data_IF_161635175258
#
_entry.id   IF_161635175258
#
_cell.length_a   1.000
_cell.length_b   1.000
_cell.length_c   1.000
_cell.angle_alpha   90.00
_cell.angle_beta   90.00
_cell.angle_gamma   90.00
#
_symmetry.space_group_name_H-M   'P 1'
#
loop_
_entity.id
_entity.type
_entity.pdbx_description
1 polymer ?
#
# COMPACT_ATOMS: atom_id res chain seq x y z
N UNK A 1 -61.71 59.07 -17.28
CA UNK A 1 -61.55 57.67 -16.71
C UNK A 1 -61.27 56.56 -17.58
N UNK A 2 -61.84 56.36 -19.11
CA UNK A 2 -61.65 55.18 -20.07
C UNK A 2 -59.76 55.32 -20.50
N UNK A 3 -58.86 56.15 -20.27
CA UNK A 3 -57.55 56.56 -20.55
C UNK A 3 -56.32 55.75 -19.40
N UNK A 4 -56.64 55.88 -18.46
CA UNK A 4 -56.04 55.44 -17.05
C UNK A 4 -55.89 53.97 -16.80
N UNK A 5 -57.09 52.88 -17.55
CA UNK A 5 -57.19 51.96 -17.28
C UNK A 5 -55.98 51.21 -18.35
N UNK A 6 -55.95 51.94 -19.35
CA UNK A 6 -54.98 51.38 -20.45
C UNK A 6 -53.67 51.48 -19.99
N UNK A 7 -53.07 52.24 -19.45
CA UNK A 7 -51.28 52.63 -18.59
C UNK A 7 -51.60 50.94 -17.64
N UNK A 8 -52.32 51.19 -17.04
CA UNK A 8 -52.27 50.02 -16.07
C UNK A 8 -51.90 48.47 -16.28
N UNK A 9 -52.36 48.21 -17.28
CA UNK A 9 -52.16 47.23 -18.17
C UNK A 9 -51.30 46.76 -18.66
N UNK A 10 -50.49 47.45 -19.18
CA UNK A 10 -49.23 47.67 -19.75
C UNK A 10 -47.90 47.38 -18.74
N UNK A 11 -48.11 47.92 -17.64
CA UNK A 11 -46.68 47.44 -16.23
C UNK A 11 -46.80 46.20 -16.30
N UNK A 12 -48.42 45.63 -15.96
CA UNK A 12 -47.96 43.82 -15.66
C UNK A 12 -47.53 42.73 -16.56
N UNK A 13 -47.44 42.99 -18.19
CA UNK A 13 -46.76 42.27 -18.41
C UNK A 13 -45.37 42.05 -18.90
N UNK A 14 -44.80 42.92 -17.83
CA UNK A 14 -42.96 42.99 -17.98
C UNK A 14 -42.58 41.66 -16.71
N UNK A 15 -43.29 40.68 -16.15
CA UNK A 15 -42.59 39.40 -15.97
C UNK A 15 -42.40 38.55 -16.41
N UNK A 16 -40.83 38.64 -17.40
CA UNK A 16 -40.77 37.99 -17.65
C UNK A 16 -39.56 37.08 -17.11
N UNK A 17 -39.73 35.73 -16.72
CA UNK A 17 -39.38 35.25 -16.47
C UNK A 17 -37.91 34.98 -16.45
N UNK A 18 -36.86 34.99 -15.45
CA UNK A 18 -35.46 34.85 -15.24
C UNK A 18 -35.30 34.06 -15.97
N UNK A 19 -34.51 33.34 -17.69
CA UNK A 19 -33.88 32.14 -17.76
C UNK A 19 -32.76 31.67 -16.48
N UNK A 20 -32.86 30.82 -16.50
CA UNK A 20 -32.23 30.20 -15.46
C UNK A 20 -30.23 30.81 -16.56
N UNK A 21 -29.84 31.88 -15.69
CA UNK A 21 -28.43 32.12 -15.92
C UNK A 21 -27.11 30.87 -15.89
N UNK A 22 -27.49 29.26 -16.08
CA UNK A 22 -26.84 28.57 -15.95
C UNK A 22 -27.33 27.14 -16.62
N UNK A 23 -26.41 26.26 -16.84
CA UNK A 23 -27.04 24.72 -17.57
C UNK A 23 -26.93 23.83 -16.80
N UNK A 24 -26.38 23.84 -15.87
CA UNK A 24 -26.44 22.53 -15.46
C UNK A 24 -26.07 23.09 -13.68
N UNK A 25 -26.81 22.37 -12.36
CA UNK A 25 -26.01 22.53 -10.74
C UNK A 25 -25.57 21.34 -10.51
N UNK A 26 -24.42 21.80 -9.47
CA UNK A 26 -24.11 20.01 -8.73
C UNK A 26 -23.41 20.64 -7.69
N UNK A 27 -22.48 19.84 -6.76
CA UNK A 27 -21.79 20.01 -5.56
C UNK A 27 -20.59 19.59 -5.80
N UNK A 28 -19.40 20.32 -4.94
CA UNK A 28 -18.17 20.18 -5.27
C UNK A 28 -17.63 18.93 -4.51
N UNK A 29 -17.10 18.37 -4.91
CA UNK A 29 -16.41 17.27 -4.43
C UNK A 29 -15.49 16.85 -4.32
N UNK A 30 -13.81 16.22 -3.65
CA UNK A 30 -12.68 15.95 -3.65
C UNK A 30 -12.78 13.96 -3.62
N UNK A 31 -11.38 13.89 -4.16
CA UNK A 31 -11.43 12.31 -3.71
C UNK A 31 -10.67 12.24 -2.53
N UNK A 32 -11.66 11.57 -1.65
CA UNK A 32 -11.30 11.27 -0.11
C UNK A 32 -10.56 10.15 0.03
N UNK A 33 -9.86 9.77 0.77
CA UNK A 33 -8.85 8.53 1.06
C UNK A 33 -9.02 8.47 2.76
N UNK A 34 -9.84 7.06 2.84
CA UNK A 34 -9.70 6.66 4.47
C UNK A 34 -8.59 6.25 4.73
N UNK A 35 -7.96 6.37 5.33
CA UNK A 35 -6.31 5.82 6.01
C UNK A 35 -7.15 5.02 7.07
N UNK A 36 -6.76 3.49 7.34
CA UNK A 36 -6.72 2.60 8.20
C UNK A 36 -5.69 1.63 8.39
N UNK A 37 -5.72 1.81 10.46
CA UNK A 37 -4.71 1.01 10.73
C UNK A 37 -4.27 -0.09 9.98
N UNK A 38 -3.38 -0.96 9.78
CA UNK A 38 -2.57 -1.70 8.90
C UNK A 38 -2.12 -3.22 10.26
N UNK A 39 -1.63 -2.37 11.21
CA UNK A 39 -1.53 -3.12 12.48
C UNK A 39 -2.47 -3.02 13.87
N UNK A 40 -2.09 -3.82 14.82
CA UNK A 40 -2.85 -4.01 16.12
C UNK A 40 -2.25 -3.65 17.49
N UNK A 41 -2.71 -2.74 18.16
CA UNK A 41 -1.67 -2.41 19.25
C UNK A 41 -2.19 -0.80 19.62
N UNK A 42 -1.52 -0.21 21.21
CA UNK A 42 -2.06 0.71 21.09
C UNK A 42 -1.48 1.98 20.57
N UNK A 43 -2.20 3.14 19.93
CA UNK A 43 -1.65 3.72 19.30
C UNK A 43 -0.71 5.16 20.36
N UNK A 44 0.77 5.14 20.09
CA UNK A 44 1.62 5.91 21.10
C UNK A 44 1.27 7.08 20.77
N UNK A 45 1.48 7.11 19.45
CA UNK A 45 1.58 8.86 18.84
C UNK A 45 0.63 9.00 17.74
N UNK A 46 0.08 10.05 17.56
CA UNK A 46 -0.55 10.41 16.23
C UNK A 46 -1.01 12.12 16.17
N UNK A 47 0.43 11.98 15.82
CA UNK A 47 0.74 13.63 15.32
C UNK A 47 0.08 14.43 14.10
N UNK A 48 -1.30 14.68 14.04
CA UNK A 48 -2.21 14.72 13.02
C UNK A 48 -3.26 16.00 13.70
N UNK A 49 -3.38 16.63 12.86
CA UNK A 49 -4.99 17.40 13.49
C UNK A 49 -5.77 18.02 12.06
N UNK A 50 -6.98 18.05 12.35
CA UNK A 50 -7.92 18.63 10.94
C UNK A 50 -7.58 19.94 10.25
N UNK A 51 -7.46 19.79 8.58
CA UNK A 51 -6.98 20.66 8.01
C UNK A 51 -5.65 21.23 8.11
N UNK A 52 -5.12 20.07 9.20
CA UNK A 52 -3.62 19.94 8.37
C UNK A 52 -3.17 19.28 7.46
N UNK A 53 -2.16 20.06 6.12
CA UNK A 53 -1.69 19.22 5.00
C UNK A 53 -0.47 18.15 5.31
N UNK A 54 -0.74 17.19 4.84
CA UNK A 54 0.36 15.82 4.51
C UNK A 54 0.84 15.75 2.90
N UNK A 55 1.81 15.47 3.46
CA UNK A 55 2.77 14.37 2.15
C UNK A 55 2.22 12.99 1.75
N UNK A 56 2.46 12.67 0.63
CA UNK A 56 2.34 11.17 0.35
C UNK A 56 3.95 10.40 1.05
N UNK A 57 3.66 9.29 1.83
CA UNK A 57 4.64 8.41 2.96
C UNK A 57 5.17 9.20 4.18
N UNK A 58 4.53 10.06 4.13
CA UNK A 58 4.47 11.02 5.93
C UNK A 58 4.58 10.43 6.64
N UNK A 59 5.12 10.00 7.98
CA UNK A 59 4.97 9.31 8.91
C UNK A 59 3.81 10.56 9.80
N UNK A 60 2.73 9.96 9.93
CA UNK A 60 1.91 10.76 11.07
C UNK A 60 1.26 10.14 12.58
N UNK A 61 2.23 8.63 12.42
CA UNK A 61 2.00 8.30 13.91
C UNK A 61 2.28 6.55 14.24
N UNK A 62 2.84 5.88 15.03
CA UNK A 62 3.37 5.11 15.37
C UNK A 62 2.17 4.26 16.57
N UNK A 63 1.74 2.68 16.52
CA UNK A 63 1.66 1.73 17.25
C UNK A 63 2.38 1.11 17.94
N UNK A 64 2.06 0.74 19.24
CA UNK A 64 3.21 -0.18 20.06
C UNK A 64 3.24 -1.34 19.20
N UNK A 65 4.77 -1.64 18.97
CA UNK A 65 5.58 -2.73 18.32
C UNK A 65 6.43 -3.68 19.60
N UNK A 66 6.38 -3.05 20.77
CA UNK A 66 7.36 -3.70 21.35
C UNK A 66 7.23 -5.21 21.37
N UNK A 67 6.22 -6.12 21.70
CA UNK A 67 6.01 -7.22 21.37
C UNK A 67 6.57 -7.97 20.13
N UNK A 68 6.61 -6.96 19.06
CA UNK A 68 6.77 -7.78 18.21
C UNK A 68 8.59 -7.18 17.73
N UNK A 69 9.11 -6.45 18.27
CA UNK A 69 10.63 -6.48 18.15
C UNK A 69 11.27 -7.77 19.39
N UNK A 70 10.61 -7.43 20.30
CA UNK A 70 10.82 -8.88 21.24
C UNK A 70 10.70 -10.12 20.54
N UNK A 71 9.89 -10.74 19.77
CA UNK A 71 9.76 -11.95 19.25
C UNK A 71 10.45 -12.08 17.80
N UNK A 72 11.12 -10.59 17.11
CA UNK A 72 12.19 -10.67 15.93
C UNK A 72 13.60 -10.71 17.07
N UNK A 73 13.76 -10.54 18.24
CA UNK A 73 15.51 -10.46 18.65
C UNK A 73 15.34 -11.64 19.30
N UNK A 74 14.32 -12.33 19.61
CA UNK A 74 14.28 -14.10 19.83
C UNK A 74 14.59 -15.09 18.62
N UNK A 75 14.03 -15.36 17.30
CA UNK A 75 14.58 -15.78 16.36
C UNK A 75 15.27 -15.13 15.68
N UNK A 76 15.57 -14.14 15.77
CA UNK A 76 17.43 -13.90 15.48
C UNK A 76 18.31 -14.72 16.74
N UNK A 77 18.24 -14.62 17.88
CA UNK A 77 19.02 -15.28 18.80
C UNK A 77 19.08 -16.38 18.52
N UNK A 78 17.68 -17.66 18.25
CA UNK A 78 17.86 -18.66 17.55
C UNK A 78 18.39 -19.29 16.44
N UNK A 79 18.28 -18.34 15.15
CA UNK A 79 18.86 -18.29 13.76
C UNK A 79 20.44 -18.73 14.54
N UNK A 80 21.11 -17.54 15.13
CA UNK A 80 22.68 -17.56 15.42
C UNK A 80 22.84 -18.58 16.03
N UNK A 81 21.72 -19.55 17.29
CA UNK A 81 22.49 -20.32 18.01
C UNK A 81 22.29 -21.29 17.23
N UNK A 82 21.81 -21.74 16.27
CA UNK A 82 21.59 -22.86 15.24
C UNK A 82 22.33 -22.68 14.20
N UNK A 83 22.72 -21.61 13.63
CA UNK A 83 23.99 -21.70 12.92
C UNK A 83 25.80 -21.55 13.96
N UNK A 84 25.50 -21.46 14.80
CA UNK A 84 27.02 -21.54 15.57
C UNK A 84 26.80 -23.46 15.87
N UNK A 85 25.50 -24.01 15.59
CA UNK A 85 25.61 -25.03 16.15
C UNK A 85 26.22 -26.41 14.56
N UNK A 86 26.42 -25.20 13.50
CA UNK A 86 27.30 -26.08 12.33
C UNK A 86 28.28 -26.72 12.75
N UNK A 87 28.23 -28.24 12.00
CA UNK A 87 29.85 -29.02 12.21
C UNK A 87 30.94 -28.37 11.37
N UNK A 88 32.15 -28.16 12.56
CA UNK A 88 33.46 -28.16 11.67
C UNK A 88 33.88 -29.04 10.84
N UNK A 89 33.45 -29.10 9.74
CA UNK A 89 33.93 -30.75 8.82
C UNK A 89 35.26 -31.21 8.64
N UNK A 90 35.98 -30.25 8.53
CA UNK A 90 37.50 -30.51 8.67
C UNK A 90 38.20 -30.83 9.46
N UNK A 91 37.31 -30.32 10.90
CA UNK A 91 38.41 -31.25 11.95
C UNK A 91 37.38 -32.54 12.41
N UNK A 92 36.05 -32.42 11.76
CA UNK A 92 35.31 -33.92 12.09
C UNK A 92 36.05 -34.81 11.63
N UNK A 93 36.51 -35.05 10.06
CA UNK A 93 37.26 -36.14 9.29
C UNK A 93 38.98 -35.72 9.37
N UNK A 94 39.46 -34.99 10.16
CA UNK A 94 40.72 -34.91 10.21
C UNK A 94 41.64 -36.00 10.72
N UNK A 95 41.23 -36.79 11.87
CA UNK A 95 41.96 -38.21 11.63
C UNK A 95 41.57 -39.15 10.98
N UNK A 96 40.37 -39.53 10.18
CA UNK A 96 40.45 -40.41 9.34
C UNK A 96 41.30 -40.03 7.97
N UNK A 97 41.75 -38.65 7.76
CA UNK A 97 42.21 -37.96 6.74
C UNK A 97 43.64 -39.14 6.83
N UNK A 98 44.13 -38.68 8.40
CA UNK A 98 45.50 -38.79 8.71
C UNK A 98 45.91 -40.57 8.61
N UNK A 99 44.79 -41.43 9.36
CA UNK A 99 44.78 -42.22 9.16
C UNK A 99 44.72 -43.57 7.61
N UNK A 100 43.79 -42.57 6.76
CA UNK A 100 44.47 -42.60 5.43
C UNK A 100 46.01 -43.03 4.58
N UNK A 101 46.05 -41.44 5.02
CA UNK A 101 47.74 -41.14 4.59
C UNK A 101 48.79 -42.31 5.25
N UNK A 102 48.22 -42.46 6.71
CA UNK A 102 49.32 -43.47 6.77
C UNK A 102 49.51 -44.57 6.21
N UNK A 103 48.05 -45.18 6.08
CA UNK A 103 47.66 -46.28 5.27
C UNK A 103 48.46 -46.57 4.19
N UNK A 104 48.23 -45.62 3.36
CA UNK A 104 48.64 -45.50 2.03
C UNK A 104 50.70 -45.34 1.78
N UNK A 105 51.13 -44.59 3.18
CA UNK A 105 52.08 -44.26 3.29
C UNK A 105 52.79 -46.16 3.51
N UNK A 106 51.92 -46.96 4.39
CA UNK A 106 52.35 -48.20 4.69
C UNK A 106 52.58 -49.32 3.53
N UNK A 107 51.30 -49.10 2.41
CA UNK A 107 50.97 -49.60 1.16
C UNK A 107 52.35 -49.78 0.00
N UNK A 108 52.95 -48.16 0.21
CA UNK A 108 53.86 -47.91 -0.50
C UNK A 108 55.56 -48.43 -0.06
N UNK A 109 55.35 -48.82 0.86
CA UNK A 109 56.66 -49.80 1.68
C UNK A 109 56.68 -51.18 1.58
N UNK A 110 55.18 -51.69 1.92
CA UNK A 110 54.95 -52.93 1.38
C UNK A 110 55.33 -53.32 -0.21
N UNK A 111 55.01 -52.61 -0.64
CA UNK A 111 54.90 -52.83 -2.57
C UNK A 111 56.30 -52.68 -3.07
N UNK A 112 57.24 -51.92 -2.23
CA UNK A 112 58.93 -51.60 -2.41
C UNK A 112 59.10 -53.18 -1.98
N UNK A 113 58.93 -53.80 -0.52
CA UNK A 113 59.44 -54.93 0.08
C UNK A 113 59.00 -56.02 -0.64
N UNK A 114 57.86 -55.82 -1.21
CA UNK A 114 57.25 -57.05 -2.31
C UNK A 114 57.93 -57.21 -3.45
N UNK A 115 58.39 -56.38 -4.06
CA UNK A 115 59.11 -56.20 -5.88
C UNK A 115 61.04 -56.43 -5.20
N UNK A 116 61.38 -56.60 -3.88
CA UNK A 116 62.41 -57.35 -3.44
C UNK A 116 62.08 -58.69 -2.81
N UNK A 117 61.54 -59.38 -2.98
CA UNK A 117 60.76 -60.54 -2.56
C UNK A 117 61.02 -60.79 -0.60
N UNK A 118 60.56 -59.24 0.16
CA UNK A 118 60.97 -59.36 1.00
C UNK A 118 59.17 -59.33 1.86
N UNK A 119 58.12 -58.99 1.08
CA UNK A 119 56.98 -59.20 1.57
C UNK A 119 56.26 -59.85 1.00
N UNK A 120 55.07 -60.53 1.63
CA UNK A 120 53.76 -61.12 0.88
C UNK A 120 52.62 -60.07 -0.03
N UNK A 121 51.90 -60.99 -1.11
CA UNK A 121 50.95 -60.43 -1.79
C UNK A 121 49.66 -60.37 -0.46
N UNK A 122 49.59 -61.40 0.48
CA UNK A 122 48.44 -61.17 1.19
C UNK A 122 48.97 -60.05 2.41
N UNK A 123 49.68 -59.20 2.60
CA UNK A 123 50.00 -58.34 3.27
C UNK A 123 50.07 -57.05 2.33
N UNK A 124 50.06 -57.24 1.41
CA UNK A 124 49.49 -55.84 0.47
C UNK A 124 48.04 -55.41 0.59
N UNK A 125 47.54 -57.04 0.02
CA UNK A 125 45.73 -56.56 0.14
C UNK A 125 44.92 -56.62 1.28
N UNK A 126 45.57 -56.93 2.51
CA UNK A 126 45.12 -57.20 3.94
C UNK A 126 45.03 -55.08 4.13
N UNK A 127 46.29 -54.51 3.28
CA UNK A 127 46.57 -52.73 3.59
C UNK A 127 45.29 -52.40 2.52
N UNK A 128 45.70 -52.50 1.94
CA UNK A 128 44.51 -52.19 0.79
C UNK A 128 42.82 -51.66 0.67
N UNK A 129 42.62 -53.51 1.88
CA UNK A 129 41.28 -53.41 2.22
C UNK A 129 40.98 -52.44 3.17
N UNK A 130 42.05 -52.51 3.95
CA UNK A 130 42.28 -51.76 5.20
C UNK A 130 41.98 -50.04 4.67
N UNK A 131 42.59 -49.61 3.60
CA UNK A 131 42.53 -48.44 2.85
C UNK A 131 41.01 -47.90 2.65
N UNK A 132 40.51 -48.84 1.72
CA UNK A 132 38.93 -48.79 1.29
C UNK A 132 37.82 -48.94 2.24
N UNK A 133 38.36 -49.30 3.37
CA UNK A 133 37.38 -49.39 4.83
C UNK A 133 37.27 -48.22 5.32
N UNK A 134 38.77 -47.45 5.26
CA UNK A 134 38.68 -46.04 5.95
C UNK A 134 38.08 -44.88 5.17
N UNK A 135 38.37 -45.28 3.87
CA UNK A 135 37.63 -44.32 2.71
C UNK A 135 36.33 -44.26 2.42
N UNK A 136 35.78 -45.06 2.51
CA UNK A 136 34.27 -45.31 3.00
C UNK A 136 33.93 -44.93 4.05
N UNK A 137 34.47 -44.78 5.25
CA UNK A 137 34.51 -44.38 6.62
C UNK A 137 33.94 -43.09 6.25
N UNK A 138 35.31 -42.89 5.71
CA UNK A 138 35.05 -41.11 4.92
C UNK A 138 34.24 -40.24 4.59
N UNK A 139 34.17 -41.13 3.23
CA UNK A 139 32.92 -40.59 2.58
C UNK A 139 31.56 -40.88 3.07
N UNK A 140 31.25 -41.65 4.17
CA UNK A 140 29.81 -41.90 5.14
C UNK A 140 29.90 -41.20 5.97
N UNK A 141 30.79 -40.47 6.56
CA UNK A 141 31.33 -39.57 7.74
C UNK A 141 30.90 -38.00 6.81
N UNK A 142 31.67 -38.01 5.62
CA UNK A 142 31.28 -36.65 4.97
C UNK A 142 29.91 -36.46 4.29
N UNK A 143 29.07 -37.61 3.84
CA UNK A 143 27.75 -37.43 3.54
C UNK A 143 26.72 -36.93 4.59
N UNK A 144 26.70 -37.44 6.21
CA UNK A 144 26.57 -37.04 6.95
C UNK A 144 26.61 -36.02 6.94
N UNK A 145 27.80 -35.33 7.59
CA UNK A 145 28.11 -34.18 8.31
C UNK A 145 27.59 -33.06 6.86
N UNK A 146 27.40 -33.01 5.47
CA UNK A 146 26.65 -32.65 4.70
C UNK A 146 25.27 -32.66 4.80
N UNK A 147 24.69 -33.42 4.66
CA UNK A 147 23.56 -33.56 5.16
C UNK A 147 22.94 -32.57 6.97
N UNK A 148 23.25 -32.53 7.65
CA UNK A 148 23.04 -31.86 9.12
C UNK A 148 23.71 -30.71 8.35
N UNK A 149 24.53 -30.22 7.59
CA UNK A 149 25.05 -28.71 7.09
C UNK A 149 24.01 -28.54 6.62
N UNK A 150 23.12 -28.95 5.22
CA UNK A 150 21.99 -28.64 4.57
C UNK A 150 20.81 -28.43 5.29
N UNK A 151 20.25 -29.26 6.42
CA UNK A 151 19.26 -28.98 7.52
C UNK A 151 19.71 -28.01 8.33
N UNK A 152 20.88 -27.62 8.43
CA UNK A 152 21.14 -26.40 9.73
C UNK A 152 20.67 -25.18 8.30
N UNK A 153 20.78 -25.10 7.21
CA UNK A 153 20.86 -24.34 6.23
C UNK A 153 19.08 -23.73 6.24
N UNK A 154 18.64 -25.14 5.55
CA UNK A 154 17.57 -24.58 5.27
C UNK A 154 16.28 -24.33 6.68
N UNK A 155 16.59 -24.91 8.00
CA UNK A 155 16.21 -24.32 8.99
C UNK A 155 16.72 -22.81 9.10
N UNK A 156 17.40 -22.54 8.86
CA UNK A 156 17.75 -21.18 8.65
C UNK A 156 17.37 -20.12 7.95
N UNK A 157 17.25 -20.91 7.07
CA UNK A 157 16.62 -19.89 5.96
C UNK A 157 14.61 -19.94 6.11
N UNK A 158 14.30 -20.94 6.70
CA UNK A 158 13.00 -20.67 7.44
C UNK A 158 12.85 -19.67 8.71
N UNK A 159 13.47 -19.88 9.61
CA UNK A 159 13.73 -18.64 10.45
C UNK A 159 14.13 -17.28 10.03
N UNK A 160 14.68 -17.01 8.85
CA UNK A 160 14.65 -15.52 8.25
C UNK A 160 13.47 -15.59 7.60
N UNK A 161 12.84 -16.54 6.75
CA UNK A 161 11.34 -15.71 6.51
C UNK A 161 10.19 -15.59 7.71
N UNK A 162 10.53 -16.04 8.68
CA UNK A 162 9.71 -15.40 10.06
C UNK A 162 10.20 -14.45 10.22
N UNK A 163 11.67 -13.82 10.71
CA UNK A 163 11.88 -12.89 10.89
C UNK A 163 11.77 -11.54 10.18
N UNK A 164 11.42 -11.60 8.24
CA UNK A 164 10.61 -10.91 7.31
C UNK A 164 9.38 -10.78 7.53
N UNK A 165 8.70 -11.62 8.04
CA UNK A 165 7.67 -11.76 8.26
C UNK A 165 7.09 -10.97 9.55
N UNK A 166 7.92 -10.82 10.65
CA UNK A 166 7.94 -9.60 11.85
C UNK A 166 8.35 -8.31 10.98
N UNK A 167 9.31 -8.03 10.38
CA UNK A 167 9.68 -7.14 10.05
C UNK A 167 9.10 -6.37 8.93
N UNK A 168 7.71 -6.52 8.40
CA UNK A 168 6.77 -6.47 7.65
C UNK A 168 5.46 -6.00 8.56
N UNK A 169 5.32 -6.74 9.41
CA UNK A 169 4.48 -6.48 10.96
C UNK A 169 5.09 -5.39 11.52
N UNK A 170 5.82 -5.40 12.08
CA UNK A 170 6.34 -4.25 12.47
C UNK A 170 6.46 -2.63 11.95
N UNK A 171 6.84 -2.54 10.72
CA UNK A 171 6.73 -1.69 9.49
C UNK A 171 5.25 -1.53 9.39
N UNK A 172 4.01 -2.17 9.53
CA UNK A 172 2.66 -0.93 9.71
C UNK A 172 2.62 -0.67 10.86
N UNK A 173 3.30 -0.66 11.86
CA UNK A 173 3.05 -0.36 13.18
C UNK A 173 3.00 1.05 12.81
N UNK A 174 4.37 1.65 11.72
CA UNK A 174 3.95 3.17 10.98
C UNK A 174 2.93 3.34 10.94
N UNK A 175 2.09 4.25 11.50
CA UNK A 175 0.91 4.98 10.33
C UNK A 175 1.45 5.77 9.03
N UNK A 176 1.63 5.61 7.83
CA UNK A 176 1.93 6.39 6.74
C UNK A 176 0.76 7.42 6.47
N UNK A 177 0.66 8.03 5.78
CA UNK A 177 -0.26 8.78 4.69
C UNK A 177 0.51 8.09 3.34
N UNK A 178 -1.22 7.23 2.55
CA UNK A 178 -0.34 7.06 1.18
C UNK A 178 -0.59 7.94 0.35
N UNK A 179 -1.28 9.20 0.40
CA UNK A 179 -1.56 10.45 -0.79
C UNK A 179 -1.11 11.21 0.26
N UNK A 180 -0.64 12.35 -0.76
CA UNK A 180 -0.84 14.06 -0.08
C UNK A 180 -2.27 14.35 0.14
N UNK A 181 -2.76 15.49 0.64
CA UNK A 181 -3.90 16.41 0.66
C UNK A 181 -3.91 16.73 1.97
N UNK A 182 -5.09 17.18 2.61
CA UNK A 182 -5.12 17.83 3.87
C UNK A 182 -6.24 17.02 4.48
N UNK A 183 -5.95 16.91 6.20
CA UNK A 183 -7.21 16.03 6.73
C UNK A 183 -7.97 16.75 6.77
N UNK A 184 -8.84 15.86 6.62
CA UNK A 184 -10.79 15.87 6.61
C UNK A 184 -11.44 15.93 8.07
N UNK A 185 -10.77 14.59 8.65
CA UNK A 185 -11.25 14.16 9.98
C UNK A 185 -10.27 13.16 10.69
N UNK A 186 -10.18 13.17 11.71
CA UNK A 186 -9.50 12.42 12.88
C UNK A 186 -10.14 11.78 13.44
N UNK A 187 -10.08 10.18 12.88
CA UNK A 187 -10.90 9.31 14.17
C UNK A 187 -10.51 8.58 15.12
N UNK A 188 -8.89 8.90 15.14
CA UNK A 188 -8.35 8.36 16.42
C UNK A 188 -8.01 9.15 17.34
N UNK A 189 -7.48 8.64 18.38
CA UNK A 189 -6.39 9.61 19.50
C UNK A 189 -5.12 8.81 19.66
N UNK A 190 -4.16 9.50 20.33
CA UNK A 190 -3.10 8.85 20.49
C UNK A 190 -3.67 8.58 22.61
N UNK A 191 -3.22 7.23 22.61
CA UNK A 191 -3.94 6.27 23.88
C UNK A 191 -4.55 5.02 23.29
N UNK A 192 -5.03 5.44 22.12
CA UNK A 192 -6.47 4.29 21.84
C UNK A 192 -5.77 3.14 21.60
N UNK A 193 -6.87 2.03 21.37
CA UNK A 193 -6.04 0.78 20.58
C UNK A 193 -6.84 0.90 19.34
N UNK A 194 -5.98 0.50 18.38
CA UNK A 194 -5.88 0.51 17.10
C UNK A 194 -6.44 -1.25 16.86
N UNK A 195 -6.64 -1.19 15.80
CA UNK A 195 -6.91 -2.81 14.99
C UNK A 195 -6.83 -2.80 13.83
N UNK A 196 -6.65 -3.62 12.86
CA UNK A 196 -6.43 -3.44 11.66
C UNK A 196 -7.60 -3.55 11.31
N UNK A 197 -8.09 -2.49 10.08
CA UNK A 197 -9.03 -2.04 9.31
C UNK A 197 -10.14 -0.45 9.91
N UNK A 198 -9.03 -0.43 11.48
CA UNK A 198 -9.89 0.81 12.14
C UNK A 198 -9.43 2.10 10.94
N UNK A 199 -10.66 2.75 10.78
CA UNK A 199 -9.50 3.91 10.35
C UNK A 199 -9.62 5.03 11.88
N UNK A 200 -8.60 5.66 10.78
CA UNK A 200 -7.59 6.68 11.65
C UNK A 200 -8.06 8.01 11.18
N UNK A 201 -7.97 8.29 9.86
CA UNK A 201 -8.08 9.93 9.60
C UNK A 201 -8.76 9.38 7.80
N UNK A 202 -9.15 10.99 7.98
CA UNK A 202 -9.62 10.88 6.27
C UNK A 202 -8.66 11.72 5.38
N UNK A 203 -8.22 12.10 4.78
CA UNK A 203 -7.50 12.74 3.15
C UNK A 203 -8.16 13.14 2.65
N UNK A 204 -8.09 14.28 1.84
CA UNK A 204 -8.41 14.96 0.09
C UNK A 204 -7.27 15.54 -0.15
N UNK A 205 -7.13 15.49 -1.63
CA UNK A 205 -6.61 16.81 -2.01
C UNK A 205 -7.81 17.65 -2.47
N UNK A 206 -7.02 18.68 -1.48
CA UNK A 206 -7.98 19.96 -2.00
C UNK A 206 -7.54 20.93 -2.88
N UNK A 207 -6.54 21.01 -3.85
CA UNK A 207 -6.12 21.61 -4.38
C UNK A 207 -7.14 21.22 -6.01
N UNK A 208 -7.41 19.88 -6.34
CA UNK A 208 -7.78 19.51 -7.77
C UNK A 208 -9.39 18.98 -7.24
N UNK A 209 -10.45 19.93 -7.17
CA UNK A 209 -11.98 19.66 -6.48
C UNK A 209 -12.76 19.51 -8.28
N UNK A 210 -13.46 18.24 -7.70
CA UNK A 210 -14.49 18.43 -8.69
C UNK A 210 -15.60 19.14 -8.07
N UNK A 211 -16.47 19.76 -9.44
CA UNK A 211 -18.13 20.02 -9.36
C UNK A 211 -18.50 19.00 -10.10
N UNK A 212 -19.01 17.95 -9.27
CA UNK A 212 -20.20 17.14 -9.79
C UNK A 212 -22.07 17.33 -9.97
N UNK A 213 -21.83 18.00 -11.29
CA UNK A 213 -23.05 18.95 -12.15
C UNK A 213 -24.02 17.56 -12.80
N UNK A 214 -25.50 17.90 -12.75
CA UNK A 214 -25.74 17.06 -13.19
C UNK A 214 -26.93 17.78 -13.98
N UNK A 215 -26.43 17.00 -15.60
CA UNK A 215 -27.37 17.43 -17.38
C UNK A 215 -28.54 17.01 -17.34
N UNK A 216 -29.36 17.73 -18.21
CA UNK A 216 -30.55 16.94 -18.67
C UNK A 216 -29.50 16.19 -20.36
N UNK A 217 -30.60 14.95 -20.79
CA UNK A 217 -30.12 14.42 -22.21
C UNK A 217 -29.97 15.52 -23.31
N UNK A 218 -30.50 16.51 -22.79
CA UNK A 218 -30.38 17.68 -24.29
C UNK A 218 -29.28 18.83 -24.11
N UNK A 219 -28.81 18.47 -22.95
CA UNK A 219 -28.10 19.55 -22.87
C UNK A 219 -26.37 18.66 -22.87
N UNK A 220 -26.71 17.41 -22.38
CA UNK A 220 -25.21 16.26 -23.02
C UNK A 220 -25.02 15.91 -24.17
N UNK A 221 -25.81 16.45 -25.11
CA UNK A 221 -25.45 16.69 -26.44
C UNK A 221 -24.45 17.04 -27.13
N UNK A 222 -24.34 18.41 -26.19
CA UNK A 222 -23.10 19.25 -26.56
C UNK A 222 -21.98 19.51 -25.51
N UNK A 223 -21.85 18.48 -24.77
CA UNK A 223 -20.76 18.19 -23.84
C UNK A 223 -19.70 16.93 -24.20
N UNK A 224 -18.39 17.01 -24.57
CA UNK A 224 -17.61 16.22 -24.56
C UNK A 224 -16.54 16.47 -23.11
N UNK A 225 -15.82 14.88 -23.25
CA UNK A 225 -14.39 14.97 -22.71
C UNK A 225 -13.67 15.84 -22.65
N UNK A 226 -13.55 16.24 -22.21
CA UNK A 226 -12.11 17.34 -22.20
C UNK A 226 -12.56 18.87 -22.64
N UNK A 227 -13.24 19.29 -22.77
CA UNK A 227 -14.31 20.23 -22.95
C UNK A 227 -13.98 21.64 -22.03
N UNK A 228 -14.02 22.30 -22.00
CA UNK A 228 -13.70 24.18 -20.57
C UNK A 228 -14.82 24.45 -20.39
N UNK A 229 -15.21 24.61 -19.43
CA UNK A 229 -17.33 25.66 -19.28
C UNK A 229 -16.53 26.11 -17.95
N UNK A 230 -17.57 26.83 -17.64
CA UNK A 230 -17.24 28.06 -17.01
C UNK A 230 -18.02 27.54 -15.77
N UNK A 231 -17.43 27.53 -14.31
CA UNK A 231 -18.30 26.91 -13.31
C UNK A 231 -18.29 28.60 -12.39
N UNK A 232 -19.66 28.35 -11.35
CA UNK A 232 -19.76 29.43 -10.93
C UNK A 232 -20.23 28.64 -9.58
N UNK A 233 -18.88 29.28 -8.31
CA UNK A 233 -19.46 28.78 -6.96
C UNK A 233 -20.43 29.57 -6.54
N UNK A 234 -21.25 29.28 -6.03
CA UNK A 234 -22.22 29.70 -5.23
C UNK A 234 -22.24 29.33 -3.46
N UNK A 235 -21.76 30.57 -2.70
CA UNK A 235 -21.24 31.16 -1.69
C UNK A 235 -22.80 31.51 -0.99
N UNK A 236 -24.17 31.30 -1.07
CA UNK A 236 -25.58 31.69 -0.60
C UNK A 236 -25.57 33.67 -0.45
N UNK A 237 -24.81 34.35 -1.63
CA UNK A 237 -24.39 35.37 -0.82
C UNK A 237 -24.72 36.57 -2.44
N UNK A 238 -24.30 37.54 -3.00
CA UNK A 238 -24.94 38.43 -3.91
C UNK A 238 -23.20 38.29 -4.64
N UNK A 239 -22.04 37.90 -4.29
CA UNK A 239 -20.92 37.33 -4.60
C UNK A 239 -21.05 36.15 -5.21
N UNK A 240 -20.17 36.11 -6.31
CA UNK A 240 -20.48 34.93 -7.43
C UNK A 240 -19.10 34.85 -7.69
N UNK A 241 -18.10 33.84 -7.84
CA UNK A 241 -16.75 33.39 -8.06
C UNK A 241 -17.01 32.62 -9.60
N UNK A 242 -16.51 33.15 -10.73
CA UNK A 242 -15.98 32.61 -11.54
C UNK A 242 -14.82 31.29 -11.64
N UNK A 243 -14.94 30.43 -11.97
CA UNK A 243 -13.57 29.13 -12.20
C UNK A 243 -13.93 28.64 -13.77
N UNK A 244 -12.58 28.65 -14.14
CA UNK A 244 -12.42 27.23 -15.23
C UNK A 244 -12.67 26.30 -14.89
N UNK A 245 -13.23 25.25 -15.70
CA UNK A 245 -13.37 23.69 -15.66
C UNK A 245 -13.34 23.07 -16.62
N UNK A 246 -12.55 21.80 -16.12
CA UNK A 246 -12.36 21.14 -17.51
C UNK A 246 -13.53 19.71 -17.29
N UNK A 247 -14.47 18.84 -18.38
CA UNK A 247 -15.14 17.92 -17.97
C UNK A 247 -13.91 16.74 -18.10
N UNK A 248 -14.01 16.13 -17.32
CA UNK A 248 -13.00 14.74 -16.93
C UNK A 248 -13.67 13.98 -16.80
N UNK A 249 -14.99 13.43 -16.45
CA UNK A 249 -15.83 12.08 -16.47
C UNK A 249 -17.22 12.52 -17.10
N UNK A 250 -18.16 11.80 -17.71
CA UNK A 250 -19.37 11.99 -18.17
C UNK A 250 -19.78 10.47 -17.77
N UNK A 251 -21.10 10.35 -17.03
CA UNK A 251 -21.49 9.02 -16.32
C UNK A 251 -22.09 8.45 -17.89
N UNK A 252 -22.51 7.07 -17.87
CA UNK A 252 -22.71 6.38 -19.06
C UNK A 252 -24.42 5.75 -18.67
N UNK A 253 -24.57 6.33 -17.47
CA UNK A 253 -25.94 5.55 -16.79
C UNK A 253 -26.51 7.11 -16.49
N UNK A 254 -27.87 7.08 -16.42
CA UNK A 254 -28.47 8.09 -15.73
C UNK A 254 -29.21 8.05 -14.41
N UNK A 255 -29.54 8.65 -13.84
CA UNK A 255 -29.36 9.05 -12.33
C UNK A 255 -31.06 9.79 -12.33
N UNK A 256 -31.63 9.38 -11.05
CA UNK A 256 -32.52 10.28 -10.70
C UNK A 256 -32.00 11.58 -10.02
N UNK A 257 -32.95 12.48 -10.51
CA UNK A 257 -32.36 13.82 -10.23
C UNK A 257 -32.16 14.11 -8.36
N UNK A 258 -31.32 14.22 -7.98
CA UNK A 258 -31.17 14.47 -6.35
C UNK A 258 -31.35 15.75 -5.68
N UNK A 259 -32.25 14.89 -4.58
CA UNK A 259 -33.23 15.54 -3.93
C UNK A 259 -32.50 17.05 -3.45
N UNK A 260 -31.39 17.19 -3.81
CA UNK A 260 -30.83 18.41 -3.05
C UNK A 260 -30.75 19.74 -4.21
N UNK A 261 -31.03 19.20 -5.41
CA UNK A 261 -31.98 20.09 -6.85
C UNK A 261 -32.63 20.80 -6.40
N UNK A 262 -32.65 22.32 -6.05
CA UNK A 262 -34.53 22.85 -6.26
C UNK A 262 -34.99 22.95 -7.53
N UNK A 263 -34.62 22.95 -8.38
CA UNK A 263 -35.72 23.71 -9.61
C UNK A 263 -37.04 22.40 -9.74
N UNK A 264 -38.38 23.45 -9.88
CA UNK A 264 -39.32 22.47 -9.98
C UNK A 264 -39.51 21.25 -11.32
N UNK A 265 -38.80 21.56 -12.23
CA UNK A 265 -38.74 21.04 -13.15
C UNK A 265 -37.82 20.24 -13.52
N UNK A 266 -36.74 20.04 -12.87
CA UNK A 266 -35.36 19.21 -12.70
C UNK A 266 -35.97 17.85 -11.81
N UNK A 267 -37.27 18.35 -11.17
CA UNK A 267 -37.27 16.82 -10.37
C UNK A 267 -37.95 15.40 -11.08
N UNK A 268 -38.44 15.25 -12.03
CA UNK A 268 -38.92 14.49 -12.59
C UNK A 268 -37.67 13.80 -13.79
N UNK A 269 -36.90 14.34 -14.31
CA UNK A 269 -36.32 14.08 -15.48
C UNK A 269 -35.24 12.70 -14.95
N UNK A 270 -34.65 12.51 -16.14
CA UNK A 270 -33.54 11.90 -15.94
C UNK A 270 -32.18 12.63 -16.29
N UNK A 271 -31.01 12.56 -15.47
CA UNK A 271 -30.10 13.42 -15.32
C UNK A 271 -29.03 12.36 -16.03
N UNK A 272 -27.25 13.10 -16.42
CA UNK A 272 -26.64 12.71 -16.07
C UNK A 272 -25.41 13.23 -15.22
N UNK A 273 -24.18 12.44 -14.36
CA UNK A 273 -23.93 13.12 -13.19
C UNK A 273 -22.50 13.30 -14.40
N UNK A 274 -22.16 14.59 -14.75
CA UNK A 274 -20.61 14.90 -15.39
C UNK A 274 -19.69 15.31 -14.36
N UNK A 275 -18.26 14.76 -13.74
CA UNK A 275 -17.28 15.59 -12.87
C UNK A 275 -16.46 16.41 -13.76
N UNK A 276 -16.47 17.94 -13.48
CA UNK A 276 -15.72 19.22 -13.79
C UNK A 276 -14.54 19.13 -13.08
N UNK A 277 -13.22 19.03 -13.53
CA UNK A 277 -12.04 19.39 -13.00
C UNK A 277 -12.68 20.69 -12.55
N UNK A 278 -11.78 21.05 -11.13
CA UNK A 278 -11.69 22.31 -10.89
C UNK A 278 -10.40 22.81 -10.24
N UNK A 279 -9.53 23.52 -10.72
CA UNK A 279 -8.04 24.19 -9.71
C UNK A 279 -8.77 24.98 -8.50
N UNK A 280 -8.68 24.78 -7.38
CA UNK A 280 -9.11 25.36 -6.07
C UNK A 280 -8.05 26.19 -5.57
N UNK A 281 -8.41 27.31 -5.51
CA UNK A 281 -7.86 28.50 -4.77
C UNK A 281 -7.62 28.53 -3.02
N UNK A 282 -8.36 27.85 -2.65
CA UNK A 282 -8.35 28.08 -1.09
C UNK A 282 -9.80 28.13 -0.71
N UNK A 283 -10.67 28.69 -1.40
CA UNK A 283 -12.50 29.11 -1.14
C UNK A 283 -13.38 28.08 -1.46
N UNK A 284 -13.12 26.93 -2.48
CA UNK A 284 -14.34 25.89 -3.14
C UNK A 284 -13.93 24.95 -1.61
N UNK A 285 -15.05 24.54 -1.11
CA UNK A 285 -15.53 23.18 -0.41
C UNK A 285 -15.98 22.35 -0.27
N UNK A 286 -15.79 21.07 -0.08
CA UNK A 286 -16.33 19.88 -0.42
C UNK A 286 -17.97 20.18 0.41
N UNK A 287 -19.23 19.53 -0.61
CA UNK A 287 -20.21 19.89 -0.73
C UNK A 287 -21.26 21.36 -0.33
N UNK A 288 -19.76 22.72 -1.29
CA UNK A 288 -20.25 23.38 -1.61
C UNK A 288 -21.07 23.74 -3.23
N UNK A 289 -22.43 24.57 -3.53
CA UNK A 289 -23.11 24.28 -4.71
C UNK A 289 -22.17 24.98 -5.60
N UNK A 290 -22.62 24.56 -6.82
CA UNK A 290 -21.96 25.19 -8.11
C UNK A 290 -22.94 25.07 -9.02
N UNK A 291 -22.59 26.12 -10.06
CA UNK A 291 -23.17 26.14 -11.64
C UNK A 291 -22.42 25.73 -12.84
N UNK A 292 -23.04 25.90 -13.65
CA UNK A 292 -22.02 25.26 -14.92
C UNK A 292 -22.82 25.93 -15.97
N UNK A 293 -21.91 26.83 -16.91
CA UNK A 293 -22.47 27.71 -17.65
C UNK A 293 -21.47 26.85 -19.02
N UNK A 294 -22.24 26.58 -20.32
CA UNK A 294 -21.36 26.04 -21.36
C UNK A 294 -21.23 26.68 -22.51
#
# INVERSE_FOLDING_TARGET
MKRIVYIAAVVLAASCGTEAEFDAQGTFEATEVVVSSEATGRILNFEIEEGMKIVANQAVGTIDSLQLHLQRKQLIAQQSALLTSRPDVKKQVASLREQIVKQKSELRRVDNMLSDGAATQKQKDDIEAQIKILEGQLEATLSTLSKNTSTINDNSVALEAQIAALDDRISKCRILSPVGGTVLVKYAEAGELASVGKPLMKIADLKNIYLRAYFTSDQLANIKLGDEVKVVADFGGEERYDYTGRVAWISSESEFTPKTIQTKDSRANLVYAVKIAVENDGRLKIGLAGEVIL
#
